data_IF_322347888060
#
_entry.id   IF_322347888060
#
_cell.length_a   1.000
_cell.length_b   1.000
_cell.length_c   1.000
_cell.angle_alpha   90.00
_cell.angle_beta   90.00
_cell.angle_gamma   90.00
#
_symmetry.space_group_name_H-M   'P 1'
#
loop_
_entity.id
_entity.type
_entity.pdbx_description
1 polymer ?
#
# COMPACT_ATOMS: atom_id res chain seq x y z
N UNK A 1 -11.36 20.43 15.57
CA UNK A 1 -11.13 18.87 15.47
C UNK A 1 -11.67 18.00 13.80
N UNK A 2 -10.75 17.73 13.11
CA UNK A 2 -11.76 16.80 11.75
C UNK A 2 -12.03 15.02 12.84
N UNK A 3 -13.00 14.63 12.30
CA UNK A 3 -13.58 13.40 12.52
C UNK A 3 -13.03 12.67 11.05
N UNK A 4 -12.57 11.20 11.58
CA UNK A 4 -12.01 10.22 10.58
C UNK A 4 -12.88 9.10 10.93
N UNK A 5 -13.19 8.39 9.81
CA UNK A 5 -14.03 7.27 9.67
C UNK A 5 -13.37 6.26 9.27
N UNK A 6 -12.46 5.32 9.65
CA UNK A 6 -11.65 4.13 9.15
C UNK A 6 -12.63 2.90 8.95
N UNK A 7 -13.20 2.66 7.53
CA UNK A 7 -13.36 1.19 7.48
C UNK A 7 -12.38 -0.09 7.33
N UNK A 8 -12.82 -0.88 7.97
CA UNK A 8 -11.76 -1.85 7.80
C UNK A 8 -11.18 -2.18 9.23
N UNK A 9 -11.95 -2.20 10.65
CA UNK A 9 -11.50 -2.09 11.67
C UNK A 9 -9.93 -2.27 12.17
N UNK A 10 -9.88 -3.73 11.53
CA UNK A 10 -8.63 -4.55 11.59
C UNK A 10 -7.39 -4.44 10.49
N UNK A 11 -7.63 -3.46 9.60
CA UNK A 11 -6.49 -3.59 8.76
C UNK A 11 -5.06 -2.57 9.51
N UNK A 12 -4.03 -3.06 8.97
CA UNK A 12 -2.79 -2.76 9.43
C UNK A 12 -2.63 -1.82 9.04
N UNK A 13 -2.93 -1.44 7.64
CA UNK A 13 -2.97 0.67 7.34
C UNK A 13 -3.53 0.90 8.20
N UNK A 14 -4.94 1.03 8.46
CA UNK A 14 -6.06 1.51 9.46
C UNK A 14 -5.38 1.87 10.69
N UNK A 15 -5.08 0.47 11.33
CA UNK A 15 -4.44 0.87 12.62
C UNK A 15 -3.29 1.85 12.67
N UNK A 16 -2.26 1.67 11.48
CA UNK A 16 -1.12 2.78 11.63
C UNK A 16 -1.64 4.11 11.58
N UNK A 17 -2.74 4.63 10.36
CA UNK A 17 -3.07 5.41 10.50
C UNK A 17 -4.12 5.97 11.89
N UNK A 18 -4.40 5.20 12.38
CA UNK A 18 -5.53 5.34 13.46
C UNK A 18 -4.30 6.10 14.89
N UNK A 19 -3.33 4.79 15.11
CA UNK A 19 -2.45 5.63 16.04
C UNK A 19 -1.38 6.65 15.79
N UNK A 20 -1.13 6.74 14.34
CA UNK A 20 -0.41 8.26 13.79
C UNK A 20 -0.94 9.62 14.24
N UNK A 21 -2.60 9.68 13.96
CA UNK A 21 -3.55 10.45 14.13
C UNK A 21 -3.26 10.75 15.79
N UNK A 22 -3.35 10.12 16.69
CA UNK A 22 -3.63 9.76 17.84
C UNK A 22 -2.70 10.72 18.91
N UNK A 23 -1.75 10.91 18.27
CA UNK A 23 -0.60 11.75 18.32
C UNK A 23 -0.97 13.90 18.38
N UNK A 24 -1.95 13.87 17.64
CA UNK A 24 -2.97 14.95 17.47
C UNK A 24 -4.12 14.99 18.10
N UNK A 25 -4.18 14.92 19.71
CA UNK A 25 -6.22 14.53 19.63
C UNK A 25 -6.94 15.64 20.28
N UNK A 26 -6.30 16.52 19.80
CA UNK A 26 -7.03 18.20 20.03
C UNK A 26 -7.61 18.59 18.18
N UNK A 27 -7.17 17.45 17.09
CA UNK A 27 -6.80 18.02 16.12
C UNK A 27 -7.57 16.57 15.17
N UNK A 28 -7.12 15.33 15.82
CA UNK A 28 -8.30 14.35 15.14
C UNK A 28 -8.99 13.94 16.07
N UNK A 29 -10.32 13.15 15.72
CA UNK A 29 -11.06 11.60 16.77
C UNK A 29 -11.00 10.83 15.47
N UNK A 30 -10.95 9.73 15.76
CA UNK A 30 -10.42 8.95 14.89
C UNK A 30 -11.73 7.24 15.48
N UNK A 31 -12.24 7.11 14.42
CA UNK A 31 -13.45 6.00 14.54
C UNK A 31 -12.97 4.80 13.69
N UNK A 32 -13.42 3.66 14.10
CA UNK A 32 -13.19 2.53 12.79
C UNK A 32 -14.20 1.85 13.11
N UNK A 33 -14.63 1.02 11.94
CA UNK A 33 -15.65 0.24 11.48
C UNK A 33 -15.56 -0.90 10.80
N UNK A 34 -16.27 -1.89 11.51
CA UNK A 34 -16.11 -3.10 10.43
C UNK A 34 -17.37 -3.49 9.74
N UNK A 35 -16.74 -3.65 8.48
CA UNK A 35 -17.65 -3.76 7.29
C UNK A 35 -17.81 -5.64 7.23
N UNK A 36 -18.00 -6.24 8.36
CA UNK A 36 -17.81 -7.99 7.62
C UNK A 36 -19.17 -8.27 7.75
N UNK A 37 -20.30 -7.14 8.30
CA UNK A 37 -21.69 -7.51 8.75
C UNK A 37 -22.74 -6.25 8.26
N UNK A 38 -23.55 -6.59 8.21
CA UNK A 38 -24.37 -5.25 7.39
C UNK A 38 -24.71 -4.39 8.50
N UNK A 39 -24.80 -4.23 9.66
CA UNK A 39 -24.67 -3.10 11.05
C UNK A 39 -23.95 -1.53 10.38
N UNK A 40 -22.73 -1.74 9.75
CA UNK A 40 -22.26 -0.31 9.41
C UNK A 40 -23.42 0.50 8.36
N UNK A 41 -24.42 -0.25 7.49
CA UNK A 41 -25.30 0.50 6.87
C UNK A 41 -26.51 1.68 7.84
N UNK A 42 -26.40 0.74 8.86
CA UNK A 42 -27.11 1.84 9.80
C UNK A 42 -26.35 2.86 10.95
N UNK A 43 -25.28 2.68 10.31
CA UNK A 43 -23.95 4.04 11.05
C UNK A 43 -24.18 5.11 10.40
N UNK A 44 -24.79 6.35 11.03
CA UNK A 44 -23.92 7.55 10.16
C UNK A 44 -22.87 7.79 9.92
N UNK A 45 -22.41 7.88 8.69
CA UNK A 45 -21.30 8.49 8.39
C UNK A 45 -21.62 10.08 8.45
N UNK A 46 -22.24 10.76 8.23
CA UNK A 46 -22.47 12.41 8.33
C UNK A 46 -21.72 13.11 9.42
N UNK A 47 -21.43 12.05 10.49
CA UNK A 47 -21.06 12.46 11.78
C UNK A 47 -19.12 13.05 11.17
N UNK A 48 -18.72 12.49 9.86
CA UNK A 48 -17.41 12.50 9.54
C UNK A 48 -17.20 13.49 8.86
N UNK A 49 -15.79 14.19 8.65
CA UNK A 49 -15.35 14.76 8.00
C UNK A 49 -14.90 14.22 6.66
N UNK A 50 -14.02 12.70 6.92
CA UNK A 50 -13.69 11.79 5.64
C UNK A 50 -13.37 10.75 6.20
N UNK A 51 -13.70 9.77 5.58
CA UNK A 51 -13.99 8.27 5.50
C UNK A 51 -12.40 7.70 4.56
N UNK A 52 -11.99 6.72 5.27
CA UNK A 52 -10.59 5.98 4.99
C UNK A 52 -11.12 4.62 4.54
N UNK A 53 -11.19 4.02 3.40
CA UNK A 53 -11.53 2.54 3.29
C UNK A 53 -10.54 2.17 2.93
N UNK A 54 -10.11 1.09 4.02
CA UNK A 54 -8.88 0.09 4.15
C UNK A 54 -9.29 -1.38 4.22
N UNK A 55 -10.94 -1.23 4.05
CA UNK A 55 -11.22 -2.35 3.94
C UNK A 55 -10.92 -3.16 2.52
N UNK A 56 -10.64 -4.55 2.48
CA UNK A 56 -10.48 -5.07 1.41
C UNK A 56 -9.43 -6.49 1.57
N UNK A 57 -9.93 -7.46 1.12
CA UNK A 57 -8.96 -9.01 0.58
C UNK A 57 -7.84 -8.28 0.28
N UNK A 58 -6.49 -8.57 0.41
CA UNK A 58 -5.15 -8.52 0.19
C UNK A 58 -4.71 -10.01 -0.37
N UNK A 59 -3.59 -10.18 -1.05
CA UNK A 59 -2.88 -11.40 -1.09
C UNK A 59 -3.35 -12.50 -0.14
N UNK A 60 -4.43 -13.20 -0.04
CA UNK A 60 -4.01 -14.29 0.32
C UNK A 60 -3.78 -15.81 -0.78
N UNK A 61 -2.75 -15.90 -0.18
CA UNK A 61 -2.10 -17.26 -1.24
C UNK A 61 -3.29 -18.63 -1.04
N UNK A 62 -4.26 -18.73 -0.21
CA UNK A 62 -4.88 -19.65 0.01
C UNK A 62 -6.30 -19.23 -0.85
N UNK A 63 -7.16 -18.08 -1.03
CA UNK A 63 -7.97 -18.10 -1.85
C UNK A 63 -8.42 -17.16 -2.92
N UNK A 64 -6.64 -16.96 -3.76
CA UNK A 64 -6.50 -16.57 -4.97
C UNK A 64 -7.26 -17.25 -6.16
N UNK A 65 -8.33 -17.84 -6.04
CA UNK A 65 -9.41 -18.62 -6.89
C UNK A 65 -10.73 -17.96 -6.93
N UNK A 66 -10.77 -17.28 -6.07
CA UNK A 66 -12.79 -16.77 -5.62
C UNK A 66 -12.47 -15.51 -6.23
N UNK A 67 -12.55 -15.24 -7.68
CA UNK A 67 -12.88 -14.12 -8.54
C UNK A 67 -14.52 -13.25 -7.25
N UNK A 68 -15.34 -14.19 -7.35
CA UNK A 68 -16.36 -13.66 -6.66
C UNK A 68 -16.14 -13.17 -5.56
N UNK A 69 -15.41 -13.47 -4.75
CA UNK A 69 -14.91 -12.71 -3.21
C UNK A 69 -14.00 -11.22 -3.22
N UNK A 70 -13.02 -11.64 -4.62
CA UNK A 70 -12.45 -10.07 -4.57
C UNK A 70 -13.22 -8.92 -5.21
N UNK A 71 -14.29 -9.22 -6.34
CA UNK A 71 -14.98 -8.44 -6.76
C UNK A 71 -16.10 -7.77 -5.60
N UNK A 72 -16.21 -9.19 -5.06
CA UNK A 72 -17.35 -8.58 -4.17
C UNK A 72 -17.29 -7.79 -2.35
N UNK A 73 -15.50 -7.97 -2.35
CA UNK A 73 -15.40 -7.41 -1.09
C UNK A 73 -14.27 -5.57 -1.92
N UNK A 74 -13.40 -5.84 -3.09
CA UNK A 74 -12.72 -5.04 -3.02
C UNK A 74 -13.76 -3.73 -3.86
N UNK A 75 -14.39 -4.30 -4.40
CA UNK A 75 -15.17 -3.47 -5.78
C UNK A 75 -16.28 -2.99 -5.47
N UNK A 76 -17.46 -3.99 -5.12
CA UNK A 76 -18.99 -3.84 -4.52
C UNK A 76 -18.85 -2.97 -2.84
N UNK A 77 -18.39 -4.04 -2.35
CA UNK A 77 -18.39 -2.80 -1.25
C UNK A 77 -17.69 -2.09 -0.72
N UNK A 78 -16.46 -1.73 -1.71
CA UNK A 78 -15.50 -0.52 -1.75
C UNK A 78 -16.69 1.07 -2.14
N UNK A 79 -17.28 0.43 -3.02
CA UNK A 79 -18.49 1.42 -3.82
C UNK A 79 -19.69 1.42 -3.37
N UNK A 80 -20.01 0.75 -2.31
CA UNK A 80 -21.63 1.34 -1.35
C UNK A 80 -20.78 1.77 -0.36
N UNK A 81 -19.90 1.72 0.38
CA UNK A 81 -19.35 2.57 1.36
C UNK A 81 -18.94 3.26 0.99
N UNK A 82 -18.63 3.75 -0.27
CA UNK A 82 -18.12 4.93 -0.85
C UNK A 82 -19.98 5.89 -1.46
N UNK A 83 -21.06 5.50 -1.56
CA UNK A 83 -22.30 5.87 -1.78
C UNK A 83 -22.94 6.07 -0.51
N UNK A 84 -22.58 5.44 0.19
CA UNK A 84 -23.53 5.89 1.42
C UNK A 84 -22.36 6.34 2.07
N UNK A 85 -21.30 7.12 2.29
CA UNK A 85 -20.73 8.17 2.61
C UNK A 85 -21.43 9.40 1.65
N UNK A 86 -21.04 9.32 0.90
CA UNK A 86 -21.42 10.30 0.04
C UNK A 86 -23.16 10.66 0.24
N UNK A 87 -24.02 9.94 0.22
CA UNK A 87 -25.37 10.46 0.85
C UNK A 87 -25.48 10.68 2.20
N UNK A 88 -24.94 10.32 3.28
CA UNK A 88 -24.77 10.72 4.26
C UNK A 88 -24.04 12.09 4.43
N UNK A 89 -23.30 12.68 3.48
CA UNK A 89 -22.87 14.31 3.32
C UNK A 89 -21.47 14.30 3.68
N UNK A 90 -20.75 12.79 4.18
CA UNK A 90 -19.55 13.00 4.22
C UNK A 90 -18.58 13.90 2.73
N UNK A 91 -17.63 14.63 2.86
CA UNK A 91 -16.95 15.50 2.40
C UNK A 91 -15.83 14.94 1.38
N UNK A 92 -14.98 13.83 2.28
CA UNK A 92 -13.84 13.55 1.37
C UNK A 92 -14.04 11.56 1.93
N UNK A 93 -13.54 10.78 0.57
CA UNK A 93 -13.17 9.69 0.58
C UNK A 93 -12.47 8.82 -0.01
N UNK A 94 -11.23 8.49 1.12
CA UNK A 94 -10.10 8.01 0.55
C UNK A 94 -10.02 6.21 0.32
N UNK A 95 -9.91 6.31 -0.90
CA UNK A 95 -9.93 4.47 -0.95
C UNK A 95 -8.38 4.19 -1.41
N UNK A 96 -8.01 2.96 -0.45
CA UNK A 96 -7.01 2.54 -0.48
C UNK A 96 -6.68 1.32 -2.01
N UNK A 97 -5.87 2.25 -2.86
CA UNK A 97 -5.93 1.53 -4.12
C UNK A 97 -4.70 0.68 -3.78
N UNK A 98 -4.06 -0.20 -4.89
CA UNK A 98 -2.53 -0.38 -4.68
C UNK A 98 -1.82 -0.68 -6.19
N UNK A 99 -0.61 -0.55 -5.98
CA UNK A 99 0.65 -0.41 -7.08
C UNK A 99 0.03 -1.68 -8.19
N UNK A 100 -0.44 -2.68 -7.95
CA UNK A 100 -1.16 -3.89 -8.46
C UNK A 100 -1.72 -4.11 -9.89
N UNK A 101 -2.55 -2.66 -9.75
CA UNK A 101 -3.50 -2.03 -11.18
C UNK A 101 -2.59 -2.01 -12.47
N UNK A 102 -1.15 -2.17 -12.12
CA UNK A 102 -0.19 -1.85 -12.86
C UNK A 102 0.64 -3.16 -13.78
N UNK A 103 -0.14 -4.43 -12.94
CA UNK A 103 0.57 -5.36 -13.03
C UNK A 103 1.38 -6.51 -12.24
N UNK A 104 2.36 -7.06 -12.87
CA UNK A 104 3.54 -8.08 -11.79
C UNK A 104 4.76 -6.73 -12.51
N UNK A 105 5.52 -7.06 -11.51
CA UNK A 105 6.92 -6.87 -11.18
C UNK A 105 7.49 -7.56 -12.68
N UNK A 106 8.64 -6.44 -13.34
CA UNK A 106 9.35 -6.63 -14.76
C UNK A 106 10.15 -8.10 -14.36
N UNK A 107 10.36 -9.23 -14.75
CA UNK A 107 11.38 -10.29 -15.28
C UNK A 107 12.66 -9.37 -14.58
N UNK A 108 13.79 -10.31 -13.49
CA UNK A 108 15.08 -10.41 -13.35
C UNK A 108 15.97 -9.43 -14.36
N UNK A 109 16.19 -7.96 -14.50
CA UNK A 109 17.22 -7.56 -15.32
C UNK A 109 16.20 -6.80 -16.02
N UNK A 110 15.15 -6.79 -15.81
CA UNK A 110 14.52 -5.63 -16.78
C UNK A 110 13.82 -4.79 -16.10
N UNK A 111 13.45 -3.32 -16.38
CA UNK A 111 13.28 -2.09 -15.25
C UNK A 111 11.57 -2.02 -15.81
N UNK A 112 10.52 -2.03 -14.85
CA UNK A 112 9.21 -0.72 -14.96
C UNK A 112 9.35 0.25 -13.71
N UNK A 113 9.33 1.00 -14.41
CA UNK A 113 8.69 2.47 -14.15
C UNK A 113 7.61 3.06 -14.40
N UNK A 114 6.71 2.57 -13.86
CA UNK A 114 5.50 3.55 -14.27
C UNK A 114 5.07 5.15 -13.40
N UNK A 115 4.71 5.84 -15.02
CA UNK A 115 4.42 6.90 -14.95
C UNK A 115 3.17 7.41 -14.84
N UNK A 116 2.97 8.62 -15.65
CA UNK A 116 1.72 9.25 -15.71
C UNK A 116 1.26 8.78 -16.95
N UNK A 117 1.81 8.53 -17.59
CA UNK A 117 0.99 7.94 -19.30
C UNK A 117 1.06 6.44 -19.18
N UNK A 118 1.96 5.62 -17.79
CA UNK A 118 1.52 4.34 -18.52
C UNK A 118 -0.06 3.68 -17.68
N UNK A 119 -0.26 2.70 -18.92
CA UNK A 119 -1.58 2.88 -18.36
C UNK A 119 -2.04 1.34 -17.19
N UNK A 120 -2.96 1.43 -16.79
CA UNK A 120 -3.61 0.40 -16.23
C UNK A 120 -3.80 -1.01 -17.17
N UNK A 121 -3.21 -2.35 -16.08
CA UNK A 121 -3.21 -3.22 -16.82
C UNK A 121 -2.74 -4.68 -15.68
N UNK A 122 -3.85 -4.73 -15.28
CA UNK A 122 -3.79 -5.88 -13.73
C UNK A 122 -3.95 -6.92 -14.33
N UNK A 123 -3.16 -7.94 -13.88
CA UNK A 123 -2.97 -9.49 -14.32
C UNK A 123 -3.62 -10.48 -13.26
N UNK A 124 -4.30 -9.91 -11.92
CA UNK A 124 -4.69 -10.85 -11.19
C UNK A 124 -6.32 -10.26 -11.40
N UNK A 125 -6.97 -11.31 -10.31
CA UNK A 125 -7.63 -10.93 -9.62
C UNK A 125 -8.42 -9.72 -8.88
N UNK A 126 -6.88 -9.90 -8.06
CA UNK A 126 -7.25 -8.74 -6.93
C UNK A 126 -6.94 -7.18 -7.56
N UNK A 127 -5.96 -7.22 -8.55
CA UNK A 127 -5.51 -6.00 -9.73
C UNK A 127 -7.10 -6.04 -9.97
N UNK A 128 -7.81 -6.55 -11.08
CA UNK A 128 -9.18 -6.08 -11.65
C UNK A 128 -9.83 -5.70 -10.13
N UNK A 129 -10.20 -5.72 -9.80
CA UNK A 129 -11.17 -5.73 -8.55
C UNK A 129 -10.94 -4.09 -7.67
N UNK A 130 -9.59 -4.04 -7.66
CA UNK A 130 -9.16 -2.66 -7.37
C UNK A 130 -8.99 -1.55 -8.79
N UNK A 131 -9.36 -1.89 -9.83
CA UNK A 131 -9.37 -1.18 -11.15
C UNK A 131 -10.74 -0.81 -11.01
N UNK A 132 -11.70 -2.29 -10.94
CA UNK A 132 -13.39 -2.01 -11.02
C UNK A 132 -13.75 -0.97 -9.80
N UNK A 133 -12.87 -1.18 -8.56
CA UNK A 133 -13.29 -0.31 -7.33
C UNK A 133 -13.05 1.31 -7.64
N UNK A 134 -11.76 1.64 -8.19
CA UNK A 134 -11.14 2.82 -8.94
C UNK A 134 -12.35 3.70 -9.82
N UNK A 135 -13.13 2.97 -10.74
CA UNK A 135 -13.75 3.08 -11.64
C UNK A 135 -15.34 3.55 -11.25
N UNK A 136 -16.15 2.32 -10.09
CA UNK A 136 -16.97 3.06 -9.66
C UNK A 136 -16.79 4.21 -8.56
N UNK A 137 -15.75 4.44 -8.16
CA UNK A 137 -15.87 5.49 -7.08
C UNK A 137 -15.22 6.21 -7.44
N UNK A 138 -14.88 6.39 -8.54
CA UNK A 138 -14.44 7.93 -9.59
C UNK A 138 -15.37 8.71 -9.87
N UNK A 139 -16.63 8.14 -10.34
CA UNK A 139 -17.95 8.39 -10.60
C UNK A 139 -18.65 8.70 -9.50
N UNK A 140 -18.22 8.84 -8.64
CA UNK A 140 -19.12 9.31 -6.82
C UNK A 140 -18.54 11.00 -6.90
N UNK A 141 -17.20 11.08 -7.76
CA UNK A 141 -16.04 12.49 -7.24
C UNK A 141 -16.81 13.71 -7.70
N UNK A 142 -17.64 14.48 -6.82
CA UNK A 142 -18.20 16.11 -7.52
C UNK A 142 -17.50 16.83 -6.56
N UNK A 143 -18.20 18.59 -6.43
CA UNK A 143 -18.06 19.74 -5.80
C UNK A 143 -18.25 19.52 -4.18
N UNK A 144 -19.35 18.07 -4.21
CA UNK A 144 -19.48 18.32 -2.58
C UNK A 144 -18.74 16.90 -1.76
N UNK A 145 -18.39 16.18 -2.66
CA UNK A 145 -17.49 15.02 -2.38
C UNK A 145 -16.69 14.61 -2.91
N UNK A 146 -15.35 14.86 -2.61
CA UNK A 146 -13.77 14.51 -2.89
C UNK A 146 -13.49 12.81 -3.24
N UNK A 147 -13.42 12.32 -4.05
CA UNK A 147 -12.91 11.15 -4.21
C UNK A 147 -11.24 11.26 -4.04
N UNK A 148 -10.36 10.73 -3.28
CA UNK A 148 -8.70 10.26 -3.55
C UNK A 148 -8.63 8.68 -3.26
N UNK A 149 -7.87 8.66 -4.43
CA UNK A 149 -7.83 7.41 -5.29
C UNK A 149 -5.98 7.08 -4.66
N UNK A 150 -5.41 6.32 -3.09
CA UNK A 150 -4.15 6.10 -2.89
C UNK A 150 -3.66 4.74 -3.62
N UNK A 151 -2.82 4.48 -5.07
CA UNK A 151 -1.82 4.12 -5.18
C UNK A 151 -0.89 3.17 -4.75
N UNK A 152 -0.98 2.84 -3.50
CA UNK A 152 0.43 2.38 -2.84
C UNK A 152 1.18 1.18 -3.25
N UNK A 153 2.44 1.52 -2.90
CA UNK A 153 3.17 0.21 -3.53
C UNK A 153 3.25 -1.16 -2.44
N UNK A 154 4.21 -1.46 -1.97
CA UNK A 154 4.66 -2.53 -1.13
C UNK A 154 4.66 -1.40 0.31
N UNK A 155 3.65 -1.37 1.30
CA UNK A 155 3.58 -1.18 2.61
C UNK A 155 4.01 -1.77 3.55
N UNK A 156 5.21 -1.01 4.49
CA UNK A 156 5.89 -2.23 5.31
C UNK A 156 6.26 -1.02 6.72
N UNK A 157 6.50 -1.86 7.25
CA UNK A 157 6.82 -1.42 8.81
C UNK A 157 6.66 -2.92 9.84
N UNK A 158 6.81 -2.24 10.88
CA UNK A 158 6.55 -3.24 12.24
C UNK A 158 5.44 -4.04 12.33
N UNK A 159 5.02 -5.23 12.41
CA UNK A 159 4.12 -6.30 12.51
C UNK A 159 3.85 -6.20 10.97
N UNK A 160 3.87 -5.41 9.66
CA UNK A 160 3.35 -5.62 8.43
C UNK A 160 3.32 -7.21 7.55
N UNK A 161 2.25 -7.29 7.25
CA UNK A 161 1.78 -8.06 6.24
C UNK A 161 2.44 -8.33 4.90
N UNK A 162 2.51 -9.19 4.00
CA UNK A 162 3.20 -10.16 2.68
C UNK A 162 4.53 -10.07 3.08
N UNK A 163 5.65 -9.67 2.10
CA UNK A 163 6.65 -9.70 1.60
C UNK A 163 8.22 -9.69 2.63
N UNK A 164 7.96 -8.38 3.40
CA UNK A 164 8.77 -7.68 4.05
C UNK A 164 8.77 -8.61 5.57
N UNK A 165 8.27 -9.25 6.34
CA UNK A 165 8.49 -10.30 7.15
C UNK A 165 9.48 -11.01 6.72
N UNK A 166 9.27 -11.65 5.10
CA UNK A 166 9.76 -12.92 4.18
C UNK A 166 11.31 -12.60 4.28
N UNK A 167 11.46 -10.97 3.83
CA UNK A 167 13.01 -10.20 4.33
C UNK A 167 13.29 -10.65 5.04
N UNK A 168 12.64 -10.30 6.34
CA UNK A 168 13.40 -10.31 7.80
C UNK A 168 13.61 -11.35 8.13
N UNK A 169 12.98 -12.04 7.59
CA UNK A 169 13.17 -13.82 8.00
C UNK A 169 14.77 -14.28 8.08
N UNK A 170 14.92 -13.93 6.63
CA UNK A 170 16.04 -14.41 5.61
C UNK A 170 17.17 -13.61 6.26
N UNK A 171 16.95 -12.48 6.45
CA UNK A 171 18.43 -11.41 6.65
C UNK A 171 18.56 -12.15 8.08
N UNK A 172 17.65 -12.43 9.02
CA UNK A 172 18.54 -12.60 10.19
C UNK A 172 18.67 -14.13 10.51
N UNK A 173 18.42 -14.86 9.37
CA UNK A 173 18.76 -16.64 9.54
C UNK A 173 20.25 -16.82 8.61
N UNK A 174 20.21 -16.55 7.68
CA UNK A 174 21.18 -16.63 6.52
C UNK A 174 22.01 -15.45 6.10
N UNK A 175 23.46 -16.47 6.26
CA UNK A 175 24.51 -15.75 6.28
C UNK A 175 24.93 -14.96 5.27
N UNK A 176 24.16 -15.55 3.86
CA UNK A 176 24.77 -14.87 2.52
C UNK A 176 23.18 -14.84 2.01
N UNK A 177 23.04 -13.75 0.68
CA UNK A 177 21.88 -13.36 0.02
C UNK A 177 22.40 -12.96 -1.68
N UNK A 178 21.40 -13.43 -2.74
CA UNK A 178 22.02 -12.97 -4.21
C UNK A 178 21.86 -11.86 -3.86
N UNK A 179 22.93 -11.13 -4.78
CA UNK A 179 23.64 -9.40 -5.48
C UNK A 179 22.27 -9.34 -6.44
N UNK A 180 21.65 -9.24 -6.09
CA UNK A 180 20.62 -8.57 -7.62
C UNK A 180 19.94 -7.05 -7.78
N UNK A 181 20.46 -6.94 -9.33
CA UNK A 181 19.97 -5.27 -9.48
C UNK A 181 18.66 -5.30 -9.74
N UNK A 182 17.81 -4.59 -8.72
CA UNK A 182 16.43 -4.56 -9.28
C UNK A 182 16.19 -3.39 -8.46
N UNK A 183 15.21 -2.55 -9.03
CA UNK A 183 14.49 -1.33 -8.32
C UNK A 183 13.50 -1.25 -8.11
N UNK A 184 12.40 -0.52 -6.82
CA UNK A 184 11.01 -1.03 -6.12
C UNK A 184 10.90 0.43 -5.70
N UNK A 185 9.57 0.52 -5.80
CA UNK A 185 9.18 1.45 -4.85
C UNK A 185 8.73 0.92 -3.49
N UNK A 186 8.48 1.49 -2.67
CA UNK A 186 7.96 1.03 -1.06
C UNK A 186 7.77 2.34 -0.20
N UNK A 187 6.93 1.87 0.46
CA UNK A 187 6.76 3.20 1.55
C UNK A 187 6.61 2.60 3.12
N UNK A 188 7.30 3.51 3.73
CA UNK A 188 7.04 3.17 5.20
C UNK A 188 6.19 3.30 5.81
N UNK A 189 5.13 2.83 6.71
CA UNK A 189 4.09 2.61 7.19
C UNK A 189 3.73 4.30 8.07
N UNK A 190 4.84 4.81 8.58
CA UNK A 190 4.79 6.28 9.20
C UNK A 190 4.61 7.23 8.04
N UNK A 191 5.64 7.37 6.70
CA UNK A 191 5.17 8.25 5.98
C UNK A 191 3.69 7.76 5.08
N UNK A 192 4.05 6.76 5.11
CA UNK A 192 2.33 6.37 4.94
C UNK A 192 1.01 7.51 5.43
N UNK A 193 1.18 7.47 6.81
CA UNK A 193 -0.10 7.78 7.63
C UNK A 193 0.31 9.16 7.66
N UNK A 194 1.67 10.02 7.67
CA UNK A 194 1.91 11.24 7.34
C UNK A 194 1.09 11.65 6.33
N UNK A 195 1.19 10.86 4.84
CA UNK A 195 0.77 11.49 3.58
C UNK A 195 -0.91 11.33 3.65
N UNK A 196 -1.30 10.48 4.48
CA UNK A 196 -2.98 10.20 4.44
C UNK A 196 -3.39 11.43 5.24
N UNK A 197 -2.72 11.82 6.59
CA UNK A 197 -2.89 13.44 7.01
C UNK A 197 -2.61 14.40 6.45
N UNK A 198 -1.86 14.08 5.26
CA UNK A 198 -2.12 15.42 4.61
C UNK A 198 -2.35 15.78 3.62
N UNK A 199 -3.09 14.70 3.21
CA UNK A 199 -4.53 14.22 2.25
C UNK A 199 -5.55 14.66 2.75
N UNK A 200 -5.69 14.56 4.08
CA UNK A 200 -7.01 14.92 4.93
C UNK A 200 -7.29 16.57 5.11
N UNK A 201 -6.01 16.99 5.86
CA UNK A 201 -5.73 18.35 5.72
C UNK A 201 -6.35 19.47 4.65
N UNK A 202 -5.68 18.95 3.42
CA UNK A 202 -5.45 19.19 1.89
C UNK A 202 -7.12 18.82 1.72
N UNK A 203 -7.90 17.82 2.21
CA UNK A 203 -9.18 17.97 1.24
C UNK A 203 -9.09 17.23 0.07
N UNK A 204 -7.81 16.93 -0.30
CA UNK A 204 -7.54 16.08 -1.66
C UNK A 204 -8.64 15.67 -2.65
N UNK A 205 -8.43 15.29 -3.33
CA UNK A 205 -9.52 14.47 -4.64
C UNK A 205 -8.32 13.90 -5.66
N UNK A 206 -8.21 13.33 -6.58
CA UNK A 206 -7.83 12.71 -7.85
C UNK A 206 -7.25 10.90 -7.36
N UNK A 207 -5.90 11.03 -8.19
CA UNK A 207 -4.99 9.54 -7.91
C UNK A 207 -3.42 10.11 -7.23
N UNK A 208 -3.20 9.40 -6.52
CA UNK A 208 -1.56 10.05 -6.02
C UNK A 208 -0.69 8.35 -6.06
N UNK A 209 0.32 8.31 -5.80
CA UNK A 209 0.97 7.42 -5.83
C UNK A 209 2.01 7.61 -5.06
N UNK A 210 2.22 7.52 -3.70
CA UNK A 210 3.09 7.95 -2.36
C UNK A 210 3.75 6.76 -2.31
N UNK A 211 5.29 7.05 -2.71
CA UNK A 211 6.31 6.64 -2.01
C UNK A 211 7.83 6.98 -0.98
N UNK A 212 8.51 5.80 -0.71
CA UNK A 212 9.74 6.57 0.08
C UNK A 212 10.30 7.35 -0.82
N UNK A 213 11.56 8.77 -0.18
CA UNK A 213 12.09 9.58 -1.01
C UNK A 213 13.10 8.89 -1.89
N UNK A 214 13.22 7.35 -1.89
CA UNK A 214 14.26 6.76 -2.53
C UNK A 214 13.71 5.50 -3.07
N UNK A 215 14.35 5.22 -3.92
CA UNK A 215 13.98 3.49 -4.57
C UNK A 215 14.96 2.30 -3.78
N UNK A 216 14.06 1.49 -3.49
CA UNK A 216 14.97 0.12 -2.92
C UNK A 216 15.19 -0.60 -3.67
N UNK A 217 16.28 -1.72 -3.15
CA UNK A 217 16.67 -2.68 -3.95
C UNK A 217 16.60 -4.06 -2.84
N UNK A 218 16.24 -5.19 -3.44
CA UNK A 218 15.68 -6.75 -2.38
C UNK A 218 17.20 -6.84 -1.79
N UNK A 219 18.10 -6.61 -2.82
CA UNK A 219 19.44 -7.02 -1.83
C UNK A 219 19.91 -6.02 -0.96
N UNK A 220 19.70 -5.06 -0.65
CA UNK A 220 19.85 -3.87 -0.19
C UNK A 220 19.47 -3.73 0.79
N UNK A 221 17.71 -4.34 1.08
CA UNK A 221 16.88 -4.27 2.39
C UNK A 221 17.40 -5.24 3.05
N UNK A 222 17.84 -6.40 2.74
CA UNK A 222 17.95 -7.74 3.15
C UNK A 222 19.27 -7.45 4.12
N UNK A 223 20.52 -6.38 3.49
CA UNK A 223 21.78 -6.34 4.36
C UNK A 223 21.49 -5.02 5.13
N UNK A 224 20.28 -4.55 4.86
CA UNK A 224 20.02 -3.11 6.32
C UNK A 224 19.21 -3.81 7.19
N UNK A 225 18.16 -4.97 6.88
CA UNK A 225 18.06 -5.75 7.48
C UNK A 225 18.61 -6.69 8.93
N UNK A 226 19.87 -7.75 8.42
CA UNK A 226 21.02 -8.19 9.12
C UNK A 226 21.86 -7.00 9.64
N UNK A 227 22.19 -5.76 9.03
CA UNK A 227 22.75 -4.81 9.86
C UNK A 227 22.17 -4.29 11.16
N UNK A 228 20.98 -4.23 11.15
CA UNK A 228 19.93 -3.71 12.15
C UNK A 228 19.97 -4.41 13.46
N UNK A 229 19.99 -6.11 13.03
CA UNK A 229 20.27 -6.89 14.32
C UNK A 229 21.61 -7.67 14.15
N UNK A 230 22.55 -6.52 13.95
CA UNK A 230 24.10 -6.77 14.50
C UNK A 230 24.71 -7.79 13.62
N UNK A 231 24.07 -8.16 12.20
CA UNK A 231 24.76 -9.36 11.43
C UNK A 231 25.30 -8.71 10.35
N UNK A 232 26.28 -9.21 10.19
CA UNK A 232 26.34 -9.06 8.05
C UNK A 232 26.24 -10.29 7.50
N UNK A 233 25.42 -10.13 6.46
CA UNK A 233 25.39 -10.98 5.47
C UNK A 233 25.81 -11.05 4.32
N UNK A 234 26.70 -11.45 3.39
CA UNK A 234 27.12 -11.46 2.17
C UNK A 234 25.93 -11.01 0.83
N UNK A 235 26.49 -10.46 0.39
CA UNK A 235 25.68 -10.27 -0.54
C UNK A 235 26.71 -11.13 -1.75
N UNK A 236 26.08 -11.96 -2.85
CA UNK A 236 26.62 -12.93 -3.64
C UNK A 236 26.21 -12.72 -5.18
N UNK A 237 27.19 -12.06 -5.59
CA UNK A 237 27.55 -11.65 -6.99
C UNK A 237 27.15 -13.04 -8.01
N UNK A 238 26.78 -12.50 -9.08
CA UNK A 238 26.85 -13.93 -10.08
C UNK A 238 25.13 -14.58 -10.20
N UNK A 239 24.60 -14.48 -8.97
CA UNK A 239 23.51 -15.11 -8.93
C UNK A 239 22.29 -15.08 -9.96
N UNK A 240 21.92 -13.97 -11.03
CA UNK A 240 21.12 -13.65 -11.92
C UNK A 240 20.73 -14.66 -12.82
N UNK A 241 21.47 -15.24 -13.27
CA UNK A 241 21.33 -16.48 -14.83
C UNK A 241 20.54 -17.64 -13.75
N UNK A 242 20.75 -18.04 -12.41
CA UNK A 242 20.38 -18.84 -12.26
C UNK A 242 18.99 -18.62 -11.43
N UNK A 243 18.61 -17.49 -11.05
CA UNK A 243 17.18 -16.71 -10.80
C UNK A 243 16.78 -16.75 -11.69
N UNK A 244 16.94 -16.30 -13.12
CA UNK A 244 16.25 -16.47 -14.15
C UNK A 244 15.86 -17.32 -14.95
N UNK A 245 16.38 -18.40 -14.62
CA UNK A 245 15.95 -19.89 -14.90
C UNK A 245 15.06 -20.32 -13.88
N UNK A 246 15.36 -19.90 -12.72
CA UNK A 246 14.64 -20.19 -11.54
C UNK A 246 13.29 -19.80 -11.89
N UNK A 247 13.17 -18.57 -11.81
CA UNK A 247 11.79 -17.63 -12.34
C UNK A 247 10.61 -17.67 -13.29
N UNK A 248 11.33 -18.79 -14.16
CA UNK A 248 10.05 -19.42 -15.48
C UNK A 248 9.25 -20.38 -14.45
N UNK A 249 9.75 -20.96 -13.59
CA UNK A 249 9.75 -22.21 -12.44
C UNK A 249 8.52 -21.35 -11.21
N UNK A 250 8.79 -20.82 -11.16
CA UNK A 250 8.41 -19.76 -9.66
C UNK A 250 7.98 -18.23 -10.23
N UNK A 251 6.95 -17.68 -10.16
CA UNK A 251 6.36 -16.48 -9.99
C UNK A 251 6.91 -15.55 -9.06
N UNK A 252 7.42 -16.18 -7.36
CA UNK A 252 7.30 -15.55 -6.46
C UNK A 252 9.08 -15.50 -6.75
N UNK A 253 10.07 -15.56 -7.56
CA UNK A 253 11.03 -15.44 -8.44
C UNK A 253 11.47 -13.62 -8.37
N UNK A 254 10.43 -13.72 -9.39
CA UNK A 254 10.51 -12.35 -10.30
C UNK A 254 9.54 -11.40 -9.09
N UNK A 255 8.51 -11.89 -8.14
CA UNK A 255 8.19 -11.18 -7.27
C UNK A 255 8.88 -10.44 -6.17
N UNK A 256 10.02 -11.34 -5.78
CA UNK A 256 10.81 -10.82 -4.65
C UNK A 256 12.08 -9.86 -5.96
N UNK A 257 12.77 -10.20 -6.61
CA UNK A 257 13.65 -10.10 -7.34
C UNK A 257 13.67 -8.70 -8.71
N UNK A 258 11.85 -8.53 -9.36
CA UNK A 258 11.96 -7.93 -10.50
C UNK A 258 11.75 -6.83 -10.08
N UNK A 259 11.88 -5.45 -10.87
CA UNK A 259 11.98 -4.18 -10.82
C UNK A 259 10.58 -3.67 -11.15
N UNK A 260 9.75 -3.06 -10.09
CA UNK A 260 8.98 -2.08 -10.25
C UNK A 260 8.70 -0.83 -9.51
N UNK A 261 8.65 0.45 -9.86
CA UNK A 261 9.03 1.23 -9.64
C UNK A 261 7.92 2.80 -9.70
N UNK A 262 7.70 3.53 -9.00
CA UNK A 262 7.26 4.74 -9.43
C UNK A 262 8.08 5.77 -9.81
N UNK A 263 8.08 6.68 -10.79
CA UNK A 263 8.44 7.80 -11.24
C UNK A 263 8.48 8.42 -10.06
N UNK A 264 9.60 8.87 -9.22
CA UNK A 264 9.60 9.59 -8.46
C UNK A 264 8.98 10.78 -8.24
N UNK A 265 8.98 11.54 -9.69
CA UNK A 265 7.96 12.92 -9.61
C UNK A 265 6.44 12.54 -9.84
N UNK A 266 6.10 11.15 -9.72
CA UNK A 266 4.58 10.78 -9.92
C UNK A 266 4.62 10.91 -8.21
N UNK A 267 5.45 11.19 -7.16
CA UNK A 267 4.96 10.69 -5.77
C UNK A 267 5.71 12.64 -5.12
N UNK A 268 5.67 13.26 -5.74
CA UNK A 268 5.80 14.81 -5.56
C UNK A 268 4.71 14.97 -4.72
N UNK A 269 4.71 15.46 -3.50
CA UNK A 269 3.67 16.33 -2.72
C UNK A 269 4.42 17.46 -2.14
N UNK A 270 2.67 18.97 -2.15
CA UNK A 270 3.37 20.16 -1.71
C UNK A 270 4.15 20.23 -0.58
N UNK A 271 3.73 19.16 0.28
CA UNK A 271 4.71 18.90 1.82
C UNK A 271 5.02 18.04 2.14
N UNK A 272 5.97 17.97 2.39
CA UNK A 272 7.19 16.81 2.76
C UNK A 272 6.35 15.58 4.13
N UNK A 273 5.77 14.61 3.19
CA UNK A 273 5.48 13.16 4.32
C UNK A 273 6.51 12.76 4.39
N UNK A 274 7.84 12.21 3.41
CA UNK A 274 8.52 11.44 3.56
C UNK A 274 9.48 11.54 5.20
N UNK A 275 9.18 11.40 6.03
CA UNK A 275 9.65 11.43 7.42
C UNK A 275 10.75 11.07 7.77
N UNK A 276 10.96 9.85 7.21
CA UNK A 276 11.42 8.65 7.56
C UNK A 276 12.82 8.04 5.94
N UNK A 277 13.63 8.61 5.92
CA UNK A 277 14.58 7.69 5.06
C UNK A 277 14.49 6.13 4.98
N UNK A 278 15.14 5.39 3.96
CA UNK A 278 14.79 3.84 3.77
C UNK A 278 15.58 3.14 5.56
N UNK A 279 16.72 3.77 5.59
CA UNK A 279 17.58 2.85 6.60
C UNK A 279 17.21 3.20 7.58
N UNK A 280 16.42 4.42 8.42
CA UNK A 280 16.38 4.35 9.96
C UNK A 280 14.66 3.87 9.78
N UNK A 281 13.45 3.68 8.46
CA UNK A 281 12.48 3.08 7.97
C UNK A 281 12.54 1.83 8.53
N UNK A 282 13.52 0.91 8.16
CA UNK A 282 13.69 -0.56 7.89
C UNK A 282 14.26 -0.83 10.15
N UNK A 283 15.30 0.03 10.36
CA UNK A 283 15.74 0.06 11.81
C UNK A 283 14.30 0.18 12.75
N UNK A 284 13.66 1.02 12.58
CA UNK A 284 12.17 0.88 13.50
C UNK A 284 11.15 0.30 13.08
N UNK A 285 11.54 -0.43 11.94
CA UNK A 285 10.47 -1.72 11.17
C UNK A 285 10.98 -3.06 12.22
N UNK A 286 12.29 -3.10 12.51
CA UNK A 286 12.69 -4.33 13.36
C UNK A 286 13.16 -4.38 14.92
N UNK A 287 13.01 -3.34 15.23
CA UNK A 287 13.29 -2.78 16.93
C UNK A 287 11.77 -2.78 17.47
#
# INVERSE_FOLDING_TARGET
MKKILITGANSYTGNAITQYLSSWPQEYHVSSISLRNDSWKSENFGAFDSVIHTAGLAHDSTKSSDKEAYFRVNSQLAFDTAQKAMNDGVRQFIFMSSSIVYGASAAIGHEKIITRLTPVSPESYYGESKVKAEEMITNLDGDNFHVCILRCPMIYGKKCRGNYPVLSKIARRLPFFPKIKNTRSMLYVKNFAEFVRLVIENNERGIFWPQNGEYSNTSEIVRMIAESHGKNIALIPGCEIPLKVLAKFSGLINKAFGSFAYDMSLSDYRENYRLYDLRRSIEESEG
#
